data_IF_275407183888
#
_entry.id   IF_275407183888
#
_cell.length_a   1.000
_cell.length_b   1.000
_cell.length_c   1.000
_cell.angle_alpha   90.00
_cell.angle_beta   90.00
_cell.angle_gamma   90.00
#
_symmetry.space_group_name_H-M   'P 1'
#
loop_
_entity.id
_entity.type
_entity.pdbx_description
1 polymer ?
#
# COMPACT_ATOMS: atom_id res chain seq x y z
N UNK A 1 2.09 -25.40 -25.78
CA UNK A 1 2.23 -24.80 -24.44
C UNK A 1 1.34 -23.98 -23.87
N UNK A 2 0.25 -24.10 -23.73
CA UNK A 2 -0.45 -22.80 -23.24
C UNK A 2 -0.18 -22.52 -21.65
N UNK A 3 0.38 -21.00 -22.03
CA UNK A 3 0.87 -20.51 -20.76
C UNK A 3 -0.30 -20.38 -19.81
N UNK A 4 -0.85 -21.11 -18.67
CA UNK A 4 -1.92 -21.05 -17.78
C UNK A 4 -2.02 -19.42 -17.74
N UNK A 5 -3.10 -18.64 -17.97
CA UNK A 5 -3.27 -17.16 -17.52
C UNK A 5 -3.21 -17.58 -16.26
N UNK A 6 -2.40 -16.68 -15.80
CA UNK A 6 -2.28 -16.28 -14.11
C UNK A 6 -3.55 -15.50 -13.61
N UNK A 7 -4.32 -15.81 -12.63
CA UNK A 7 -5.29 -14.70 -12.28
C UNK A 7 -5.06 -12.55 -12.16
N UNK A 8 -5.78 -12.04 -12.28
CA UNK A 8 -5.22 -10.61 -12.47
C UNK A 8 -4.72 -10.32 -10.84
N UNK A 9 -5.60 -10.89 -9.97
CA UNK A 9 -5.29 -11.10 -8.84
C UNK A 9 -3.64 -11.02 -8.54
N UNK A 10 -3.24 -12.48 -9.24
CA UNK A 10 -2.11 -12.99 -8.54
C UNK A 10 -0.98 -12.13 -9.68
N UNK A 11 -1.37 -11.69 -10.64
CA UNK A 11 -0.21 -10.74 -11.29
C UNK A 11 -0.09 -9.06 -10.51
N UNK A 12 -1.45 -8.86 -10.12
CA UNK A 12 -1.41 -7.56 -9.05
C UNK A 12 -0.58 -7.71 -7.88
N UNK A 13 -0.29 -8.95 -7.01
CA UNK A 13 0.12 -9.53 -5.95
C UNK A 13 1.88 -9.28 -6.02
N UNK A 14 2.10 -9.75 -7.38
CA UNK A 14 3.36 -10.11 -7.38
C UNK A 14 3.80 -8.49 -7.95
N UNK A 15 3.22 -7.31 -8.41
CA UNK A 15 3.61 -6.31 -8.73
C UNK A 15 3.89 -5.17 -7.51
N UNK A 16 2.90 -5.23 -6.45
CA UNK A 16 2.75 -4.95 -4.87
C UNK A 16 3.77 -5.32 -4.27
N UNK A 17 3.90 -6.75 -4.08
CA UNK A 17 4.22 -7.30 -3.19
C UNK A 17 6.22 -7.29 -3.82
N UNK A 18 6.80 -7.33 -2.31
CA UNK A 18 8.66 -7.22 -2.27
C UNK A 18 8.75 -5.69 -1.21
N UNK A 19 9.92 -5.63 -1.22
CA UNK A 19 10.89 -4.13 -0.90
C UNK A 19 11.29 -2.90 -1.82
N UNK A 20 10.89 -2.02 -1.48
CA UNK A 20 10.79 -1.02 -2.48
C UNK A 20 11.22 0.86 -1.85
N UNK A 21 12.51 0.91 -2.19
CA UNK A 21 12.73 2.32 -1.83
C UNK A 21 12.73 3.59 -2.97
N UNK A 22 12.45 4.89 -2.25
CA UNK A 22 12.79 5.81 -3.41
C UNK A 22 14.28 6.15 -3.12
N UNK A 23 15.37 5.97 -3.34
CA UNK A 23 16.87 6.23 -2.97
C UNK A 23 17.36 7.33 -4.19
N UNK A 24 16.54 6.68 -5.50
CA UNK A 24 16.84 7.52 -6.83
C UNK A 24 16.35 8.51 -6.96
N UNK A 25 15.27 9.00 -6.55
CA UNK A 25 14.30 9.94 -6.63
C UNK A 25 15.00 11.08 -5.57
N UNK A 26 14.84 10.45 -4.02
CA UNK A 26 15.65 11.07 -2.89
C UNK A 26 16.82 11.96 -3.35
N UNK A 27 17.99 11.12 -4.00
CA UNK A 27 19.16 11.43 -4.21
C UNK A 27 19.43 12.39 -5.07
N UNK A 28 18.25 12.70 -5.94
CA UNK A 28 18.13 13.52 -7.12
C UNK A 28 17.24 14.96 -6.09
N UNK A 29 16.38 14.78 -5.41
CA UNK A 29 16.03 16.18 -5.11
C UNK A 29 16.81 16.86 -3.77
N UNK A 30 18.43 16.01 -3.22
CA UNK A 30 18.97 16.41 -2.38
C UNK A 30 20.02 17.35 -2.91
N UNK A 31 20.58 16.42 -4.49
CA UNK A 31 21.28 17.41 -5.45
C UNK A 31 20.69 18.60 -6.04
N UNK A 32 19.37 18.45 -5.87
CA UNK A 32 18.64 20.06 -6.09
C UNK A 32 18.44 20.73 -5.06
N UNK A 33 18.71 20.31 -3.63
CA UNK A 33 18.87 21.23 -2.48
C UNK A 33 17.01 21.17 -1.65
N UNK A 34 16.53 20.52 -2.23
CA UNK A 34 14.97 19.90 -1.70
C UNK A 34 14.95 19.33 -0.51
N UNK A 35 14.29 19.73 0.58
CA UNK A 35 14.05 18.67 1.46
C UNK A 35 12.77 17.99 0.76
N UNK A 36 13.07 16.40 0.87
CA UNK A 36 12.39 15.22 0.28
C UNK A 36 12.50 14.13 1.45
N UNK A 37 11.33 13.34 1.37
CA UNK A 37 11.66 12.30 2.65
C UNK A 37 12.71 11.03 1.60
N UNK A 38 13.28 10.59 2.41
CA UNK A 38 13.42 8.83 1.82
C UNK A 38 12.49 8.11 2.56
N UNK A 39 12.08 6.91 1.77
CA UNK A 39 10.97 6.29 2.08
C UNK A 39 11.03 5.01 1.47
N UNK A 40 10.87 4.01 2.00
CA UNK A 40 10.66 2.79 2.26
C UNK A 40 9.42 2.11 2.10
N UNK A 41 8.55 1.10 1.41
CA UNK A 41 7.87 0.28 1.19
C UNK A 41 8.19 -0.87 1.43
N UNK A 42 7.48 -2.22 2.43
CA UNK A 42 7.99 -3.51 2.21
C UNK A 42 6.42 -4.00 2.68
N UNK A 43 5.85 -4.75 1.46
CA UNK A 43 4.66 -5.27 0.97
C UNK A 43 4.85 -6.45 1.21
N UNK A 44 4.03 -7.48 2.48
CA UNK A 44 4.41 -9.07 2.89
C UNK A 44 2.73 -9.27 2.59
N UNK A 45 2.74 -10.53 1.97
CA UNK A 45 1.36 -11.50 1.83
C UNK A 45 1.65 -12.08 3.37
N UNK A 46 0.47 -12.18 4.31
CA UNK A 46 0.04 -12.41 5.29
C UNK A 46 -1.11 -13.53 5.44
N UNK A 47 -1.92 -14.24 4.71
CA UNK A 47 -2.63 -14.95 4.14
C UNK A 47 -2.38 -16.33 5.36
N UNK A 48 -0.75 -16.65 5.74
CA UNK A 48 -0.50 -17.63 6.62
C UNK A 48 -0.62 -17.06 8.24
N UNK A 49 -0.84 -16.33 8.38
CA UNK A 49 -1.34 -15.74 9.58
C UNK A 49 -2.40 -15.30 10.14
N UNK A 50 -3.29 -15.77 9.52
CA UNK A 50 -5.08 -15.74 9.53
C UNK A 50 -5.10 -17.04 9.33
N UNK A 51 -5.62 -17.10 10.76
CA UNK A 51 -6.37 -18.37 11.06
C UNK A 51 -8.04 -18.25 10.49
N UNK A 52 -9.20 -19.49 9.70
CA UNK A 52 -10.45 -20.14 10.23
C UNK A 52 -10.42 -19.33 8.40
N UNK A 53 -9.85 -18.71 7.44
CA UNK A 53 -10.24 -18.30 6.02
C UNK A 53 -11.24 -19.12 5.81
N UNK A 54 -12.19 -18.24 4.83
CA UNK A 54 -13.09 -19.11 4.39
C UNK A 54 -12.15 -20.49 3.48
N UNK A 55 -13.33 -21.46 3.21
CA UNK A 55 -12.64 -22.33 2.16
C UNK A 55 -12.65 -21.95 0.84
N UNK A 56 -13.51 -21.09 0.63
CA UNK A 56 -13.44 -20.72 -1.19
C UNK A 56 -13.14 -18.84 -0.90
N UNK A 57 -12.23 -18.36 -0.25
CA UNK A 57 -11.66 -17.61 0.01
C UNK A 57 -10.72 -17.27 -1.24
N UNK A 58 -11.27 -16.11 -1.67
CA UNK A 58 -10.52 -15.42 -2.79
C UNK A 58 -9.83 -14.30 -2.85
N UNK A 59 -9.11 -13.89 -1.70
CA UNK A 59 -8.55 -12.35 -1.16
C UNK A 59 -7.00 -12.79 -0.57
N UNK A 60 -6.21 -11.81 -0.58
CA UNK A 60 -5.02 -11.93 -0.33
C UNK A 60 -5.11 -10.27 0.72
N UNK A 61 -4.41 -11.16 1.97
CA UNK A 61 -4.30 -10.23 2.81
C UNK A 61 -2.50 -9.62 2.75
N UNK A 62 -2.47 -8.33 2.96
CA UNK A 62 -0.92 -7.68 2.97
C UNK A 62 -0.46 -7.04 3.62
N UNK A 63 0.42 -7.05 4.61
CA UNK A 63 1.10 -6.44 5.72
C UNK A 63 1.86 -5.14 4.28
N UNK A 64 1.57 -3.37 4.56
CA UNK A 64 2.18 -2.92 3.91
C UNK A 64 2.85 -1.85 5.27
N UNK A 65 4.47 -2.01 5.72
CA UNK A 65 5.07 -1.50 6.35
C UNK A 65 5.99 -0.32 5.41
N UNK A 66 5.16 0.74 6.04
CA UNK A 66 5.98 2.44 5.16
C UNK A 66 7.09 3.11 6.12
N UNK A 67 8.11 3.37 5.41
CA UNK A 67 8.74 4.16 6.32
C UNK A 67 9.91 5.38 5.85
N UNK A 68 9.53 6.33 6.87
CA UNK A 68 9.97 7.98 6.57
C UNK A 68 10.79 8.48 6.96
N UNK A 69 11.71 8.78 6.15
CA UNK A 69 13.17 9.91 6.77
C UNK A 69 12.88 11.32 6.43
N UNK A 70 12.77 12.30 7.10
CA UNK A 70 12.77 13.36 6.82
C UNK A 70 13.88 14.11 7.49
N UNK A 71 14.97 15.51 7.48
CA UNK A 71 15.42 15.81 8.09
C UNK A 71 15.74 15.09 9.55
N UNK A 72 16.11 13.58 9.57
CA UNK A 72 16.98 13.54 10.92
C UNK A 72 15.69 12.50 11.44
N UNK A 73 14.16 12.87 10.93
CA UNK A 73 13.30 12.14 12.09
C UNK A 73 12.31 11.00 11.18
N UNK A 74 12.55 10.04 11.70
CA UNK A 74 11.96 9.23 11.31
C UNK A 74 10.18 8.78 11.47
N UNK A 75 9.69 8.45 10.84
CA UNK A 75 7.97 7.98 10.65
C UNK A 75 7.93 6.84 9.87
N UNK A 76 7.13 5.54 10.76
CA UNK A 76 6.33 4.50 10.82
C UNK A 76 4.97 4.74 10.05
N UNK A 77 4.35 3.89 8.83
CA UNK A 77 2.79 3.66 8.78
C UNK A 77 2.73 2.82 8.48
N UNK A 78 2.14 1.65 9.45
CA UNK A 78 1.86 0.06 8.74
C UNK A 78 0.49 0.08 8.31
N UNK A 79 -0.24 -0.54 7.53
CA UNK A 79 -1.15 -0.62 7.45
C UNK A 79 -1.25 -2.41 6.99
N UNK A 80 -2.91 -2.98 7.08
CA UNK A 80 -3.51 -4.19 6.82
C UNK A 80 -4.19 -3.74 5.64
N UNK A 81 -3.74 -4.66 4.69
CA UNK A 81 -4.96 -4.03 3.23
C UNK A 81 -5.24 -5.79 2.83
N UNK A 82 -6.52 -5.89 2.85
CA UNK A 82 -7.40 -7.09 1.45
C UNK A 82 -7.16 -6.26 0.39
N UNK A 83 -6.45 -7.16 -0.33
CA UNK A 83 -6.65 -7.16 -2.52
C UNK A 83 -7.20 -8.47 -2.52
N UNK A 84 -8.49 -8.19 -3.68
CA UNK A 84 -9.65 -8.80 -3.78
C UNK A 84 -9.98 -8.33 -5.59
N UNK A 85 -10.54 -8.91 -5.99
CA UNK A 85 -11.07 -9.00 -7.44
C UNK A 85 -12.07 -9.22 -7.68
N UNK A 86 -13.15 -7.81 -8.59
CA UNK A 86 -14.19 -7.76 -9.02
C UNK A 86 -14.31 -7.49 -10.47
N UNK A 87 -15.79 -7.57 -11.27
CA UNK A 87 -15.69 -7.16 -12.24
C UNK A 87 -14.77 -6.09 -12.81
N UNK A 88 -14.86 -4.59 -12.00
CA UNK A 88 -14.62 -3.56 -12.46
C UNK A 88 -12.36 -3.61 -12.29
N UNK A 89 -12.06 -4.63 -11.61
CA UNK A 89 -10.45 -4.65 -11.18
C UNK A 89 -9.96 -5.29 -10.33
N UNK A 90 -9.23 -5.04 -9.27
CA UNK A 90 -8.46 -4.92 -8.15
C UNK A 90 -8.76 -3.84 -7.14
N UNK A 91 -9.54 -4.47 -6.28
CA UNK A 91 -9.80 -3.40 -5.21
C UNK A 91 -9.31 -3.91 -3.75
N UNK A 92 -8.58 -2.93 -3.06
CA UNK A 92 -7.57 -2.87 -2.10
C UNK A 92 -8.44 -2.19 -1.16
N UNK A 93 -8.60 -3.16 0.24
CA UNK A 93 -9.52 -2.65 1.23
C UNK A 93 -8.61 -1.91 2.65
N UNK A 94 -9.15 -1.21 3.01
CA UNK A 94 -7.98 -1.36 4.73
C UNK A 94 -8.72 -2.00 5.66
N UNK A 95 -8.03 -2.67 6.34
CA UNK A 95 -8.17 -3.44 7.45
C UNK A 95 -8.10 -2.43 8.89
N UNK A 96 -8.51 -3.04 9.67
CA UNK A 96 -7.88 -2.10 11.46
C UNK A 96 -6.71 -3.38 11.34
N UNK A 97 -5.51 -2.40 12.46
CA UNK A 97 -4.13 -3.34 12.18
C UNK A 97 -5.24 -4.19 13.86
N UNK A 98 -4.38 -5.89 13.65
CA UNK A 98 -5.38 -5.84 14.63
C UNK A 98 -5.29 -6.07 16.43
N UNK A 99 -5.99 -6.44 16.75
CA UNK A 99 -6.35 -6.12 18.44
C UNK A 99 -5.01 -6.75 18.85
N UNK A 100 -4.23 -6.11 19.77
CA UNK A 100 -3.09 -6.49 20.93
C UNK A 100 -1.77 -6.13 19.88
N UNK A 101 -1.64 -5.66 18.81
CA UNK A 101 -0.75 -5.61 17.89
C UNK A 101 -0.18 -3.79 18.05
N UNK A 102 0.63 -3.94 17.98
CA UNK A 102 1.34 -2.13 18.37
C UNK A 102 1.00 -1.47 17.09
N UNK A 103 0.18 -0.61 16.88
CA UNK A 103 -0.25 0.69 15.23
C UNK A 103 1.44 1.14 15.04
N UNK A 104 2.45 1.44 15.86
CA UNK A 104 3.21 2.00 15.62
C UNK A 104 4.23 1.05 14.75
N UNK A 105 4.39 0.11 15.04
CA UNK A 105 5.45 -0.89 14.24
C UNK A 105 5.30 -2.01 13.97
N UNK A 106 4.05 -2.25 13.62
CA UNK A 106 2.93 -3.76 13.35
C UNK A 106 4.15 -4.15 12.24
N UNK A 107 4.26 -4.70 11.74
CA UNK A 107 4.84 -5.49 10.80
C UNK A 107 4.75 -7.24 10.67
N UNK A 108 5.06 -7.37 9.19
CA UNK A 108 4.36 -8.75 8.93
C UNK A 108 5.56 -9.71 10.31
N UNK A 109 6.63 -9.59 9.78
CA UNK A 109 7.33 -9.96 11.15
C UNK A 109 7.02 -10.04 12.65
N UNK A 110 6.15 -8.93 13.17
CA UNK A 110 5.63 -9.09 14.31
C UNK A 110 4.36 -9.58 14.44
N UNK A 111 3.74 -10.04 13.38
CA UNK A 111 2.06 -9.71 13.58
C UNK A 111 2.03 -11.60 14.04
N UNK A 112 1.10 -11.15 15.20
CA UNK A 112 0.47 -12.84 15.48
C UNK A 112 -0.59 -13.28 14.66
N UNK A 113 -0.32 -14.59 14.85
CA UNK A 113 -1.76 -15.34 14.06
C UNK A 113 -3.13 -14.68 14.58
N UNK A 114 -4.08 -14.41 13.56
CA UNK A 114 -5.65 -13.84 14.24
C UNK A 114 -6.25 -14.85 13.76
N UNK A 115 -7.46 -14.75 14.16
CA UNK A 115 -8.95 -15.56 13.44
C UNK A 115 -9.31 -14.38 12.47
N UNK A 116 -10.02 -15.03 11.31
CA UNK A 116 -11.02 -14.05 10.47
C UNK A 116 -11.73 -13.65 11.18
N UNK A 117 -12.26 -14.06 11.79
CA UNK A 117 -13.55 -13.31 12.38
C UNK A 117 -13.65 -12.14 12.88
N UNK A 118 -12.17 -12.29 13.92
CA UNK A 118 -11.73 -10.67 14.63
C UNK A 118 -10.67 -9.35 13.67
N UNK A 119 -11.18 -9.94 12.38
CA UNK A 119 -10.47 -8.72 11.40
C UNK A 119 -11.44 -8.18 10.87
N UNK A 120 -11.35 -6.09 11.10
CA UNK A 120 -12.34 -5.63 10.66
C UNK A 120 -12.08 -4.87 9.43
N UNK A 121 -12.76 -4.74 9.07
CA UNK A 121 -12.71 -3.50 7.68
C UNK A 121 -12.89 -2.02 7.94
N UNK A 122 -11.81 -0.91 7.85
CA UNK A 122 -11.50 -0.40 8.68
C UNK A 122 -12.74 1.27 7.46
N UNK A 123 -13.46 1.58 8.30
CA UNK A 123 -14.72 2.79 7.82
C UNK A 123 -14.28 3.80 7.74
N UNK A 124 -12.60 4.18 7.81
CA UNK A 124 -12.24 5.55 7.00
C UNK A 124 -11.86 5.47 6.08
N UNK A 125 -11.27 4.56 5.04
CA UNK A 125 -10.75 4.32 3.87
C UNK A 125 -11.73 4.00 3.00
N UNK A 126 -11.78 4.70 1.87
CA UNK A 126 -12.68 3.86 1.10
C UNK A 126 -11.62 3.34 0.11
N UNK A 127 -12.56 2.34 -0.09
CA UNK A 127 -11.28 1.03 -0.96
C UNK A 127 -11.16 1.65 -2.18
N UNK A 128 -9.43 1.45 -2.41
CA UNK A 128 -8.67 1.83 -3.88
C UNK A 128 -9.64 1.03 -4.81
N UNK A 129 -9.53 1.26 -5.99
CA UNK A 129 -9.96 0.16 -7.27
C UNK A 129 -8.95 0.35 -8.45
N UNK A 130 -8.28 -0.67 -8.66
CA UNK A 130 -7.10 -0.28 -9.87
C UNK A 130 -7.63 -1.15 -11.24
N UNK A 131 -7.39 -0.62 -12.33
CA UNK A 131 -7.00 -1.32 -13.66
C UNK A 131 -5.84 -1.61 -14.35
N UNK A 132 -6.37 -2.53 -15.00
CA UNK A 132 -4.72 -2.59 -15.68
C UNK A 132 -5.01 -2.04 -16.96
N UNK A 133 -3.83 -1.49 -17.47
CA UNK A 133 -3.41 -1.69 -18.75
C UNK A 133 -1.80 -1.60 -19.40
N UNK A 134 -1.59 -2.43 -20.22
CA UNK A 134 -0.32 -3.26 -20.51
C UNK A 134 0.53 -3.32 -19.57
N UNK A 135 0.04 -4.15 -18.52
CA UNK A 135 0.96 -4.72 -17.55
C UNK A 135 0.77 -3.80 -16.74
N UNK A 136 0.77 -2.62 -16.68
CA UNK A 136 0.45 -1.75 -15.69
C UNK A 136 -1.05 -1.30 -14.74
N UNK A 137 -0.99 -1.26 -13.51
CA UNK A 137 -2.13 -1.37 -12.91
C UNK A 137 -1.81 0.22 -12.14
N UNK A 138 -3.07 0.98 -12.48
CA UNK A 138 -3.57 2.25 -11.74
C UNK A 138 -4.86 2.48 -11.24
N UNK A 139 -4.44 3.65 -10.37
CA UNK A 139 -6.32 3.02 -9.34
C UNK A 139 -5.98 4.16 -8.02
N UNK A 140 -6.68 4.16 -7.77
CA UNK A 140 -6.74 4.49 -5.77
C UNK A 140 -8.30 5.08 -5.53
N UNK A 141 -8.51 6.22 -4.34
CA UNK A 141 -9.27 6.19 -3.91
C UNK A 141 -9.43 7.81 -3.39
N UNK A 142 -10.79 8.54 -2.76
CA UNK A 142 -11.13 8.88 -2.31
C UNK A 142 -11.61 9.09 -0.82
N UNK A 143 -10.83 9.67 0.72
CA UNK A 143 -11.56 9.33 1.41
C UNK A 143 -11.94 10.47 2.37
N UNK A 144 -12.80 10.18 2.52
CA UNK A 144 -13.57 11.77 3.61
C UNK A 144 -13.60 10.98 5.16
N UNK A 145 -12.28 11.65 5.68
CA UNK A 145 -12.21 11.57 7.31
C UNK A 145 -12.71 12.24 8.31
N UNK A 146 -13.13 13.53 7.46
CA UNK A 146 -14.20 14.53 8.63
C UNK A 146 -14.95 15.17 7.50
N UNK A 147 -15.63 16.43 7.69
CA UNK A 147 -16.50 16.91 7.37
C UNK A 147 -15.96 18.23 6.33
N UNK A 148 -14.14 18.51 6.50
CA UNK A 148 -13.22 19.05 6.40
C UNK A 148 -12.48 18.81 5.85
N UNK A 149 -11.99 17.33 6.20
CA UNK A 149 -10.60 16.56 5.74
C UNK A 149 -11.20 15.47 4.89
N UNK A 150 -9.69 15.51 3.46
CA UNK A 150 -9.87 14.36 2.35
C UNK A 150 -8.67 13.81 2.39
N UNK A 151 -8.58 12.81 2.20
CA UNK A 151 -7.37 11.95 1.93
C UNK A 151 -7.50 11.36 0.45
N UNK A 152 -6.71 11.43 -0.09
CA UNK A 152 -6.59 11.20 -1.71
C UNK A 152 -5.39 10.71 -2.18
N UNK A 153 -6.04 9.15 -2.20
CA UNK A 153 -4.61 7.89 -3.05
C UNK A 153 -4.80 8.09 -4.58
N UNK A 154 -3.26 7.80 -5.00
CA UNK A 154 -3.26 7.53 -6.34
C UNK A 154 -1.91 6.70 -6.18
N UNK A 155 -2.08 5.60 -6.73
CA UNK A 155 -1.06 4.05 -7.25
C UNK A 155 -0.75 3.48 -8.16
N UNK A 156 0.49 3.40 -9.17
CA UNK A 156 0.56 3.12 -10.08
C UNK A 156 1.43 2.07 -10.21
N UNK A 157 1.65 0.64 -10.43
CA UNK A 157 1.99 -0.77 -10.07
C UNK A 157 2.65 -0.85 -11.57
N UNK A 158 4.15 -1.48 -11.79
CA UNK A 158 4.63 -1.58 -13.06
C UNK A 158 6.03 -2.58 -12.37
N UNK A 159 6.22 -3.27 -13.42
CA UNK A 159 7.54 -4.11 -13.23
C UNK A 159 8.32 -3.70 -12.11
N UNK A 160 9.19 -2.37 -12.70
CA UNK A 160 10.27 -1.89 -12.30
C UNK A 160 9.76 -0.95 -10.92
N UNK A 161 8.83 -0.20 -11.01
CA UNK A 161 8.42 0.82 -10.24
C UNK A 161 6.94 0.64 -9.32
N UNK A 162 7.02 1.18 -7.95
CA UNK A 162 5.81 1.34 -7.52
C UNK A 162 5.66 3.23 -7.22
N UNK A 163 4.40 3.84 -7.62
CA UNK A 163 4.49 5.17 -7.56
C UNK A 163 3.41 5.35 -6.85
N UNK A 164 3.74 6.53 -5.58
CA UNK A 164 2.31 6.70 -4.88
C UNK A 164 2.10 8.56 -4.69
N UNK A 165 1.19 8.57 -4.87
CA UNK A 165 0.76 10.02 -4.47
C UNK A 165 -0.59 10.12 -3.23
N UNK A 166 -0.11 10.48 -1.95
CA UNK A 166 -1.29 10.78 -0.80
C UNK A 166 -0.68 12.18 -0.70
N UNK A 167 -2.53 12.83 -0.53
CA UNK A 167 -2.66 13.75 -0.40
C UNK A 167 -3.63 14.24 0.49
N UNK A 168 -3.32 14.93 1.82
CA UNK A 168 -4.25 15.30 2.83
C UNK A 168 -4.71 16.66 2.09
N UNK A 169 -5.87 17.01 2.23
CA UNK A 169 -6.67 18.82 2.09
C UNK A 169 -7.69 18.50 3.48
N UNK A 170 -7.56 19.81 3.87
CA UNK A 170 -8.12 19.97 5.09
C UNK A 170 -9.02 21.36 4.53
N UNK A 171 -10.08 21.66 4.29
CA UNK A 171 -10.91 22.97 3.89
C UNK A 171 -10.17 23.57 2.47
N UNK A 172 -10.21 22.62 1.79
CA UNK A 172 -9.87 22.50 0.40
C UNK A 172 -8.47 22.99 0.00
N UNK A 173 -7.44 22.94 0.60
CA UNK A 173 -6.34 23.25 1.24
C UNK A 173 -5.14 22.13 1.78
N UNK A 174 -4.31 21.35 0.52
CA UNK A 174 -3.24 20.98 0.69
C UNK A 174 -2.42 20.77 1.94
N UNK A 175 -2.87 20.42 2.81
CA UNK A 175 -1.83 19.90 4.16
C UNK A 175 -0.64 19.12 4.36
N UNK A 176 -0.80 18.26 3.22
CA UNK A 176 0.07 16.94 3.77
C UNK A 176 0.27 16.38 1.58
N UNK A 177 1.71 15.98 1.17
CA UNK A 177 1.78 15.09 0.17
C UNK A 177 2.34 16.40 -0.50
N UNK A 178 2.74 15.71 -1.89
CA UNK A 178 3.87 16.71 -2.84
C UNK A 178 3.27 16.62 -4.36
N UNK A 179 4.41 17.65 -4.52
CA UNK A 179 3.21 17.87 -6.61
C UNK A 179 3.40 16.31 -7.44
N UNK A 180 4.51 15.70 -6.62
CA UNK A 180 5.16 14.67 -7.45
C UNK A 180 4.72 13.30 -6.79
N UNK A 181 4.26 12.81 -6.99
CA UNK A 181 3.99 10.84 -6.51
C UNK A 181 5.76 10.64 -6.31
N UNK A 182 5.67 10.06 -5.14
CA UNK A 182 6.87 9.08 -4.61
C UNK A 182 6.99 7.50 -5.40
N UNK A 183 8.28 7.88 -5.88
CA UNK A 183 8.62 6.93 -7.20
C UNK A 183 9.64 5.79 -6.47
N UNK A 184 9.24 4.78 -5.90
CA UNK A 184 9.89 3.91 -5.40
C UNK A 184 10.22 2.81 -6.48
N UNK A 185 11.21 2.25 -6.08
CA UNK A 185 12.15 1.21 -7.04
C UNK A 185 12.07 -0.23 -6.37
N UNK A 186 11.63 -1.54 -7.00
CA UNK A 186 12.15 -2.57 -6.04
C UNK A 186 13.45 -2.67 -6.27
N UNK A 187 13.79 -3.39 -4.66
CA UNK A 187 14.86 -3.88 -4.34
C UNK A 187 15.00 -5.32 -4.62
N UNK A 188 15.93 -5.96 -5.04
CA UNK A 188 16.56 -7.30 -5.48
C UNK A 188 17.61 -7.46 -4.52
N UNK A 189 17.21 -8.30 -3.97
CA UNK A 189 18.59 -8.76 -3.00
C UNK A 189 19.08 -10.21 -3.49
N UNK A 190 20.38 -10.12 -4.06
CA UNK A 190 20.85 -11.01 -4.45
C UNK A 190 21.62 -12.14 -3.37
#
# INVERSE_FOLDING_TARGET
>A
LRRKSMSKLTDFIKLMTGHFDNKEQFDKMQAEGKTYPYAKHINTVCNDKIKNLPENFNGTFVVEESYYETDGKSHASPHLFLISENNEGIVLSSYDIPNGEDKNTFSYDSMKAVDYSELNESKKFTPALYREKDGVWEGGSTSQFSPVMIFKLWERFSEDSLEVSEIIEVNGRRTFGYDDPIVYKRKIFV
#
